data_IF_986947729205
#
_entry.id   IF_986947729205
#
_cell.length_a   1.000
_cell.length_b   1.000
_cell.length_c   1.000
_cell.angle_alpha   90.00
_cell.angle_beta   90.00
_cell.angle_gamma   90.00
#
_symmetry.space_group_name_H-M   'P 1'
#
loop_
_entity.id
_entity.type
_entity.pdbx_description
1 polymer ?
#
# COMPACT_ATOMS: atom_id res chain seq x y z
N UNK A 1 -1.64 24.32 9.01
CA UNK A 1 -1.46 23.28 9.97
C UNK A 1 -1.94 22.12 9.26
N UNK A 2 -2.91 22.20 9.20
CA UNK A 2 -4.03 20.40 8.22
C UNK A 2 -2.96 20.15 6.71
N UNK A 3 -2.10 21.15 5.73
CA UNK A 3 -1.60 21.11 4.61
C UNK A 3 -0.50 20.47 4.84
N UNK A 4 0.43 20.73 6.00
CA UNK A 4 1.78 20.23 6.79
C UNK A 4 1.74 18.98 6.75
N UNK A 5 0.66 18.58 7.63
CA UNK A 5 0.72 17.06 7.89
C UNK A 5 0.26 16.36 6.84
N UNK A 6 -0.87 17.06 5.86
CA UNK A 6 -1.16 16.19 4.87
C UNK A 6 0.18 15.50 4.02
N UNK A 7 1.21 16.80 3.83
CA UNK A 7 2.51 16.56 3.34
C UNK A 7 2.99 15.29 3.71
N UNK A 8 3.08 16.00 4.84
CA UNK A 8 4.37 14.62 6.17
C UNK A 8 3.43 13.53 5.87
N UNK A 9 2.31 13.30 6.12
CA UNK A 9 1.53 11.56 5.50
C UNK A 9 2.27 10.87 4.38
N UNK A 10 2.24 11.53 3.47
CA UNK A 10 1.77 11.59 2.00
C UNK A 10 3.69 10.94 1.94
N UNK A 11 4.71 11.60 2.35
CA UNK A 11 5.87 11.59 2.60
C UNK A 11 6.23 9.90 2.77
N UNK A 12 5.64 10.03 4.34
CA UNK A 12 5.59 8.99 5.21
C UNK A 12 5.34 7.53 4.59
N UNK A 13 3.64 7.63 3.60
CA UNK A 13 3.64 6.73 2.73
C UNK A 13 4.14 6.35 1.62
N UNK A 14 4.93 7.37 1.13
CA UNK A 14 6.01 6.94 0.02
C UNK A 14 7.02 6.53 0.35
N UNK A 15 7.79 6.93 1.83
CA UNK A 15 9.13 6.42 2.41
C UNK A 15 8.76 4.87 2.89
N UNK A 16 7.66 4.55 3.23
CA UNK A 16 7.13 3.22 3.82
C UNK A 16 7.46 2.16 2.28
N UNK A 17 6.14 2.90 1.66
CA UNK A 17 6.65 2.00 0.00
C UNK A 17 7.90 2.01 -0.63
N UNK A 18 8.54 2.08 -0.09
CA UNK A 18 10.30 2.47 -0.82
C UNK A 18 10.92 1.28 0.12
N UNK A 19 10.80 1.56 1.44
CA UNK A 19 10.96 0.45 2.24
C UNK A 19 10.56 -1.47 2.14
N UNK A 20 8.94 -1.17 1.55
CA UNK A 20 8.64 -2.40 1.22
C UNK A 20 9.21 -2.76 0.21
N UNK A 21 9.21 -1.78 -0.48
CA UNK A 21 9.53 -2.30 -2.26
C UNK A 21 11.25 -3.38 -1.74
N UNK A 22 12.43 -2.11 -1.29
CA UNK A 22 13.65 -2.54 -0.73
C UNK A 22 13.71 -3.82 -0.10
N UNK A 23 12.90 -3.95 0.34
CA UNK A 23 12.24 -5.73 1.15
C UNK A 23 12.28 -6.87 0.38
N UNK A 24 11.50 -6.90 -0.86
CA UNK A 24 11.26 -7.37 -1.57
C UNK A 24 12.53 -7.57 -2.82
N UNK A 25 13.17 -6.51 -2.83
CA UNK A 25 14.86 -6.56 -3.48
C UNK A 25 15.54 -7.72 -2.85
N UNK A 26 15.95 -7.36 -1.62
CA UNK A 26 16.77 -8.01 -0.73
C UNK A 26 16.59 -9.61 -0.62
N UNK A 27 15.22 -9.49 -0.57
CA UNK A 27 14.72 -11.00 -0.87
C UNK A 27 14.85 -11.54 -2.44
N UNK A 28 14.78 -11.20 -3.25
CA UNK A 28 15.22 -11.43 -4.59
C UNK A 28 16.45 -11.68 -4.87
N UNK A 29 17.99 -11.11 -4.16
CA UNK A 29 19.07 -11.08 -3.83
C UNK A 29 19.08 -12.34 -3.24
N UNK A 30 18.59 -12.32 -2.49
CA UNK A 30 19.15 -12.95 -1.23
C UNK A 30 18.87 -14.69 -1.79
N UNK A 31 17.60 -14.57 -2.69
CA UNK A 31 17.81 -16.09 -3.61
C UNK A 31 18.35 -16.71 -5.01
N UNK A 32 18.91 -15.35 -5.38
CA UNK A 32 19.82 -15.40 -6.25
C UNK A 32 21.17 -15.93 -5.82
N UNK A 33 21.69 -15.30 -4.31
CA UNK A 33 23.27 -16.02 -3.91
C UNK A 33 22.76 -17.01 -2.53
N UNK A 34 21.34 -17.68 -2.73
CA UNK A 34 21.41 -19.11 -2.11
C UNK A 34 21.26 -18.66 0.01
N UNK A 35 21.53 -17.22 -0.05
CA UNK A 35 20.75 -16.90 1.62
C UNK A 35 19.25 -16.88 1.44
N UNK A 36 19.14 -17.37 3.76
CA UNK A 36 18.09 -17.10 3.90
C UNK A 36 17.06 -15.93 3.76
N UNK A 37 15.97 -16.36 2.89
CA UNK A 37 14.70 -16.13 2.52
C UNK A 37 13.76 -15.54 3.88
N UNK A 38 12.95 -14.47 2.99
CA UNK A 38 12.25 -13.85 4.21
C UNK A 38 11.12 -14.79 3.77
N UNK A 39 9.77 -15.15 4.88
CA UNK A 39 8.71 -15.37 5.14
C UNK A 39 7.52 -14.77 3.94
N UNK A 40 6.70 -15.74 3.04
CA UNK A 40 6.13 -15.20 2.28
C UNK A 40 4.97 -14.48 3.31
N UNK A 41 4.68 -14.72 4.26
CA UNK A 41 3.73 -14.30 5.23
C UNK A 41 4.43 -12.71 5.57
N UNK A 42 5.64 -12.62 5.76
CA UNK A 42 6.17 -11.05 6.70
C UNK A 42 6.01 -10.26 5.00
N UNK A 43 6.33 -10.44 3.95
CA UNK A 43 6.27 -9.74 3.03
C UNK A 43 4.47 -9.40 2.63
N UNK A 44 3.75 -10.33 2.64
CA UNK A 44 1.97 -9.81 2.85
C UNK A 44 2.05 -9.23 3.26
N UNK A 45 2.12 -9.15 5.14
CA UNK A 45 2.11 -8.39 5.93
C UNK A 45 1.97 -6.71 5.75
N UNK A 46 3.58 -6.92 5.58
CA UNK A 46 4.29 -4.97 5.09
C UNK A 46 3.41 -5.21 3.99
N UNK A 47 2.62 -5.41 3.35
CA UNK A 47 1.97 -5.30 1.44
C UNK A 47 0.82 -4.97 2.43
N UNK A 48 -0.09 -5.42 3.46
CA UNK A 48 -1.12 -5.25 4.25
C UNK A 48 -0.99 -3.73 5.06
N UNK A 49 0.10 -3.77 5.49
CA UNK A 49 0.80 -2.36 6.70
C UNK A 49 0.89 -1.14 5.69
N UNK A 50 0.42 -1.48 4.50
CA UNK A 50 0.35 0.07 4.15
C UNK A 50 1.14 0.01 2.68
N UNK A 51 2.31 -0.88 2.40
CA UNK A 51 3.27 -1.15 1.94
C UNK A 51 2.62 -1.47 -0.02
N UNK A 52 1.20 -1.83 -0.13
CA UNK A 52 0.88 -2.29 -1.40
C UNK A 52 1.44 -2.04 -1.96
N UNK A 53 1.40 -0.58 -2.71
CA UNK A 53 1.86 -0.20 -3.94
C UNK A 53 3.52 -0.34 -4.33
N UNK A 54 4.22 -0.16 -3.06
CA UNK A 54 5.80 -0.73 -3.12
C UNK A 54 5.98 -2.40 -3.21
N UNK A 55 5.10 -3.30 -2.94
CA UNK A 55 4.81 -4.68 -2.91
C UNK A 55 4.45 -4.92 -4.56
N UNK A 56 3.74 -4.30 -4.74
CA UNK A 56 3.33 -4.54 -6.26
C UNK A 56 4.43 -4.08 -7.31
N UNK A 57 4.43 -2.80 -7.08
CA UNK A 57 5.95 -2.58 -8.00
C UNK A 57 7.02 -2.98 -7.91
N UNK A 58 7.43 -3.71 -7.00
CA UNK A 58 8.86 -5.19 -6.49
C UNK A 58 8.15 -6.45 -7.45
N UNK A 59 7.23 -6.49 -6.91
CA UNK A 59 6.77 -8.09 -8.23
C UNK A 59 6.88 -7.58 -9.39
N UNK A 60 6.33 -6.73 -9.76
CA UNK A 60 6.07 -6.29 -11.25
C UNK A 60 7.91 -6.35 -12.19
N UNK A 61 8.29 -5.14 -11.25
CA UNK A 61 9.19 -4.75 -11.91
C UNK A 61 10.69 -6.29 -11.65
N UNK A 62 10.87 -6.56 -10.53
CA UNK A 62 11.29 -7.69 -10.29
C UNK A 62 11.19 -9.02 -10.45
N UNK A 63 9.57 -8.93 -11.11
CA UNK A 63 9.19 -10.36 -11.52
C UNK A 63 9.39 -11.66 -10.38
N UNK A 64 9.14 -10.69 -9.54
CA UNK A 64 9.50 -11.65 -8.07
C UNK A 64 7.81 -12.49 -8.07
N UNK A 65 8.43 -14.00 -7.97
CA UNK A 65 6.72 -14.35 -7.46
C UNK A 65 5.49 -14.04 -8.19
N UNK A 66 5.53 -13.60 -9.51
CA UNK A 66 4.64 -13.62 -11.04
C UNK A 66 3.98 -14.65 -10.62
N UNK A 67 4.21 -15.95 -10.60
CA UNK A 67 2.96 -17.10 -11.05
C UNK A 67 2.94 -17.81 -9.62
N UNK A 68 3.31 -17.38 -8.08
CA UNK A 68 3.07 -18.46 -7.24
C UNK A 68 1.93 -17.67 -6.46
N UNK A 69 1.23 -18.72 -6.59
CA UNK A 69 0.19 -19.20 -5.76
C UNK A 69 0.16 -19.97 -4.32
N UNK A 70 -0.39 -19.40 -3.02
CA UNK A 70 -0.98 -18.23 -3.05
C UNK A 70 -0.99 -16.44 -2.97
N UNK A 71 0.24 -16.75 -2.93
CA UNK A 71 1.06 -15.24 -3.12
C UNK A 71 0.42 -14.25 -3.38
N UNK A 72 0.43 -13.96 -5.28
CA UNK A 72 -0.18 -13.32 -6.01
C UNK A 72 -1.62 -12.81 -6.01
N UNK A 73 -2.34 -13.96 -5.07
CA UNK A 73 -3.94 -14.29 -4.68
C UNK A 73 -3.93 -12.83 -3.66
N UNK A 74 -3.14 -13.76 -2.46
CA UNK A 74 -3.74 -12.67 -1.29
C UNK A 74 -3.08 -10.93 -1.92
N UNK A 75 -1.82 -11.00 -2.31
CA UNK A 75 -1.40 -9.71 -2.22
C UNK A 75 -2.32 -8.52 -3.41
N UNK A 76 -3.13 -9.34 -4.23
CA UNK A 76 -4.30 -8.86 -5.18
C UNK A 76 -5.39 -8.13 -4.24
N UNK A 77 -5.73 -9.47 -3.58
CA UNK A 77 -6.77 -8.57 -2.57
C UNK A 77 -6.46 -7.91 -1.18
N UNK A 78 -4.96 -7.73 -0.59
CA UNK A 78 -4.77 -6.58 -0.13
C UNK A 78 -4.95 -5.18 -0.83
N UNK A 79 -4.40 -5.32 -2.31
CA UNK A 79 -4.38 -3.85 -2.76
C UNK A 79 -5.64 -3.40 -3.31
N UNK A 80 -6.78 -4.58 -3.53
CA UNK A 80 -8.29 -4.57 -3.66
C UNK A 80 -8.72 -3.95 -2.54
N UNK A 81 -8.35 -4.65 -1.35
CA UNK A 81 -8.91 -4.22 -0.41
C UNK A 81 -8.40 -2.50 0.15
N UNK A 82 -7.72 -1.97 -0.40
CA UNK A 82 -6.69 -0.84 0.14
C UNK A 82 -7.63 0.21 -0.58
N UNK A 83 -7.69 -0.12 -2.00
CA UNK A 83 -8.65 0.76 -3.08
C UNK A 83 -9.64 0.74 -2.46
N UNK A 84 -10.85 -0.41 -2.23
CA UNK A 84 -11.97 0.14 -2.02
C UNK A 84 -12.32 0.74 -0.68
N UNK A 85 -11.34 0.74 0.46
CA UNK A 85 -11.12 1.60 1.71
C UNK A 85 -10.84 3.07 1.31
N UNK A 86 -9.68 3.28 0.53
CA UNK A 86 -9.39 4.35 -0.12
C UNK A 86 -10.87 4.98 -0.59
N UNK A 87 -11.65 4.55 -1.49
CA UNK A 87 -12.89 5.28 -2.08
C UNK A 87 -13.98 5.04 -1.08
N UNK A 88 -14.11 4.33 -0.27
CA UNK A 88 -15.07 4.74 0.82
C UNK A 88 -15.13 5.62 1.60
N UNK A 89 -13.73 5.80 2.03
CA UNK A 89 -12.90 6.67 2.57
C UNK A 89 -13.45 8.28 2.08
N UNK A 90 -12.73 8.14 0.79
CA UNK A 90 -13.28 9.68 0.05
C UNK A 90 -14.76 10.09 0.04
N UNK A 91 -15.40 9.00 -0.20
CA UNK A 91 -16.98 9.42 -0.61
C UNK A 91 -17.41 9.53 1.35
N UNK A 92 -17.32 9.48 1.60
CA UNK A 92 -17.40 9.50 3.00
C UNK A 92 -17.41 11.12 3.83
N UNK A 93 -15.88 11.12 3.54
CA UNK A 93 -15.44 12.88 3.69
C UNK A 93 -15.90 13.71 2.74
N UNK A 94 -16.54 13.75 1.55
CA UNK A 94 -17.04 14.08 0.47
C UNK A 94 -18.34 14.51 0.99
N UNK A 95 -18.69 13.73 1.50
CA UNK A 95 -20.43 13.78 2.22
C UNK A 95 -20.59 14.72 3.23
N UNK A 96 -20.03 14.36 4.12
CA UNK A 96 -19.51 15.16 4.98
C UNK A 96 -19.36 16.36 4.96
N UNK A 97 -18.65 16.96 4.13
CA UNK A 97 -18.19 18.66 3.39
C UNK A 97 -19.36 18.80 3.27
N UNK A 98 -19.93 18.25 2.28
CA UNK A 98 -21.02 18.96 1.71
C UNK A 98 -22.08 19.34 2.50
N UNK A 99 -22.63 18.36 3.43
CA UNK A 99 -23.37 18.41 4.76
C UNK A 99 -22.76 19.68 5.80
N UNK A 100 -21.61 19.64 5.71
CA UNK A 100 -21.43 20.64 6.49
C UNK A 100 -21.61 22.44 5.77
N UNK A 101 -21.27 22.14 4.24
CA UNK A 101 -21.53 23.50 3.69
C UNK A 101 -22.95 23.65 3.75
N UNK A 102 -24.18 22.74 3.20
CA UNK A 102 -25.33 23.63 3.48
C UNK A 102 -25.85 24.09 4.88
N UNK A 103 -25.12 23.17 5.29
CA UNK A 103 -25.36 24.02 7.03
C UNK A 103 -25.11 25.25 6.77
N UNK A 104 -23.87 25.52 6.55
CA UNK A 104 -23.03 26.71 6.87
C UNK A 104 -23.81 28.22 5.65
N UNK A 105 -23.63 27.69 4.60
CA UNK A 105 -24.46 28.45 3.72
C UNK A 105 -25.91 28.52 3.74
N UNK A 106 -26.65 28.01 4.48
CA UNK A 106 -28.37 28.02 4.68
C UNK A 106 -29.28 28.26 3.33
N UNK A 107 -28.64 27.40 2.48
CA UNK A 107 -29.90 26.46 1.58
C UNK A 107 -30.27 25.25 2.07
#
# INVERSE_FOLDING_TARGET
MTLNLALALVVLCILFNAVVFSIYWIDKRAARNGRWRASETTLLLLAFAGGSLGAVAAQRMLRHKTHKEPFRTILAAIVTLHICVSIVLILAVSGMLASIWTLLVGV
#
